data_IF_918430317037
#
_entry.id   IF_918430317037
#
_cell.length_a   1.000
_cell.length_b   1.000
_cell.length_c   1.000
_cell.angle_alpha   90.00
_cell.angle_beta   90.00
_cell.angle_gamma   90.00
#
_symmetry.space_group_name_H-M   'P 1'
#
loop_
_entity.id
_entity.type
_entity.pdbx_description
1 polymer ?
#
# COMPACT_ATOMS: atom_id res chain seq x y z
N UNK A 1 47.20 -27.28 -20.56
CA UNK A 1 46.25 -25.87 -20.35
C UNK A 1 44.88 -26.09 -21.16
N UNK A 2 43.72 -25.82 -20.59
CA UNK A 2 42.89 -25.63 -20.36
C UNK A 2 42.16 -24.47 -21.75
N UNK A 3 41.55 -24.87 -22.85
CA UNK A 3 41.25 -23.85 -23.62
C UNK A 3 39.80 -23.66 -23.40
N UNK A 4 39.21 -22.70 -22.67
CA UNK A 4 37.47 -22.21 -23.09
C UNK A 4 37.06 -22.50 -24.41
N UNK A 5 36.02 -23.14 -24.49
CA UNK A 5 34.59 -23.31 -25.44
C UNK A 5 33.90 -21.69 -25.20
N UNK A 6 33.86 -21.14 -26.33
CA UNK A 6 32.99 -19.95 -26.35
C UNK A 6 31.43 -19.98 -26.01
N UNK A 7 31.11 -18.94 -24.75
CA UNK A 7 29.59 -18.98 -24.43
C UNK A 7 28.90 -18.53 -25.30
N UNK A 8 27.82 -19.04 -26.82
CA UNK A 8 27.02 -18.58 -26.39
C UNK A 8 25.87 -17.23 -26.11
N UNK A 9 25.95 -16.38 -26.49
CA UNK A 9 25.69 -15.21 -26.12
C UNK A 9 23.59 -15.25 -26.68
N UNK A 10 23.13 -15.92 -25.21
CA UNK A 10 21.72 -15.70 -25.96
C UNK A 10 21.20 -14.45 -26.19
N UNK A 11 20.66 -14.25 -27.30
CA UNK A 11 20.17 -13.44 -27.66
C UNK A 11 18.58 -13.26 -26.99
N UNK A 12 18.21 -12.21 -25.92
CA UNK A 12 17.21 -11.91 -25.10
C UNK A 12 15.94 -11.70 -26.60
N UNK A 13 15.32 -12.34 -26.56
CA UNK A 13 13.59 -11.34 -27.81
C UNK A 13 13.68 -10.67 -26.98
N UNK A 14 13.62 -8.94 -27.32
CA UNK A 14 12.59 -7.71 -26.92
C UNK A 14 11.46 -8.41 -27.06
N UNK A 15 10.24 -8.92 -26.35
CA UNK A 15 9.09 -8.95 -26.52
C UNK A 15 8.42 -7.59 -26.59
N UNK A 16 7.84 -6.97 -27.39
CA UNK A 16 7.16 -6.00 -27.63
C UNK A 16 5.67 -6.25 -26.68
N UNK A 17 5.79 -5.66 -25.59
CA UNK A 17 4.81 -5.97 -24.41
C UNK A 17 3.51 -4.94 -24.56
N UNK A 18 2.74 -5.16 -25.17
CA UNK A 18 1.39 -3.83 -24.95
C UNK A 18 1.27 -3.97 -23.23
N UNK A 19 1.21 -2.64 -23.09
CA UNK A 19 0.61 -2.27 -21.66
C UNK A 19 -0.48 -2.44 -21.15
N UNK A 20 -0.71 -2.98 -19.96
CA UNK A 20 -2.02 -3.00 -19.06
C UNK A 20 -2.57 -2.20 -19.33
N UNK A 21 -4.16 -2.09 -19.85
CA UNK A 21 -4.96 -0.70 -19.76
C UNK A 21 -5.50 -1.00 -18.40
N UNK A 22 -4.83 0.19 -17.72
CA UNK A 22 -5.03 0.84 -16.47
C UNK A 22 -6.07 2.32 -16.97
N UNK A 23 -7.59 2.33 -16.17
CA UNK A 23 -8.25 3.29 -16.14
C UNK A 23 -7.72 4.59 -15.84
N UNK A 24 -7.97 5.63 -16.63
CA UNK A 24 -7.38 7.24 -17.00
C UNK A 24 -8.65 7.86 -16.64
N UNK A 25 -9.28 8.67 -16.02
CA UNK A 25 -8.72 8.87 -14.14
C UNK A 25 -8.99 7.43 -13.49
N UNK A 26 -7.88 6.80 -12.82
CA UNK A 26 -7.76 5.78 -11.92
C UNK A 26 -8.45 5.94 -10.55
N UNK A 27 -9.93 6.36 -10.67
CA UNK A 27 -10.88 6.56 -9.50
C UNK A 27 -11.62 5.57 -8.95
N UNK A 28 -11.52 4.20 -9.33
CA UNK A 28 -12.06 3.42 -8.63
C UNK A 28 -13.38 2.93 -9.00
N UNK A 29 -14.17 3.20 -7.79
CA UNK A 29 -15.84 3.06 -8.15
C UNK A 29 -16.50 4.11 -7.25
N UNK A 30 -15.47 5.05 -7.05
CA UNK A 30 -15.67 6.19 -6.65
C UNK A 30 -14.27 6.73 -5.70
N UNK A 31 -14.43 8.57 -5.67
CA UNK A 31 -13.33 8.92 -4.78
C UNK A 31 -13.95 10.23 -4.19
N UNK A 32 -13.70 10.47 -2.89
CA UNK A 32 -14.58 11.51 -1.82
C UNK A 32 -14.93 12.91 -2.90
N UNK A 33 -14.07 13.49 -4.02
CA UNK A 33 -13.83 14.53 -4.83
C UNK A 33 -14.06 14.63 -6.14
N UNK A 34 -14.79 13.39 -6.92
CA UNK A 34 -14.91 13.26 -8.26
C UNK A 34 -16.28 12.64 -8.42
N UNK A 35 -17.04 13.82 -8.77
CA UNK A 35 -18.82 13.41 -9.08
C UNK A 35 -18.62 12.01 -10.21
N UNK A 36 -19.06 10.56 -9.70
CA UNK A 36 -19.13 9.94 -10.75
C UNK A 36 -20.11 10.41 -11.41
N UNK A 37 -20.21 9.69 -12.63
CA UNK A 37 -20.98 10.27 -13.79
C UNK A 37 -22.09 9.29 -14.21
N UNK A 38 -21.74 8.32 -13.41
CA UNK A 38 -22.87 7.11 -12.97
C UNK A 38 -22.75 6.36 -11.69
N UNK A 39 -23.78 5.73 -11.31
CA UNK A 39 -23.80 4.89 -10.17
C UNK A 39 -23.12 3.88 -10.94
N UNK A 40 -21.94 3.33 -10.53
CA UNK A 40 -21.05 2.18 -10.86
C UNK A 40 -22.29 0.96 -10.52
N UNK A 41 -22.40 0.61 -11.42
CA UNK A 41 -23.59 -0.51 -11.01
C UNK A 41 -22.69 -2.22 -11.03
N UNK A 42 -22.41 -2.70 -9.92
CA UNK A 42 -21.59 -4.01 -9.80
C UNK A 42 -22.29 -5.30 -9.39
N UNK A 43 -22.03 -6.17 -10.32
CA UNK A 43 -22.71 -8.01 -9.52
C UNK A 43 -21.84 -8.38 -9.52
N UNK A 44 -21.76 -8.96 -8.08
CA UNK A 44 -20.84 -10.06 -7.70
C UNK A 44 -21.36 -11.34 -7.97
N UNK A 45 -20.83 -12.63 -8.23
CA UNK A 45 -20.95 -13.64 -8.67
C UNK A 45 -21.61 -14.55 -7.17
N UNK A 46 -22.50 -15.06 -6.94
CA UNK A 46 -23.28 -16.02 -5.44
C UNK A 46 -22.26 -16.13 -4.60
N UNK A 47 -20.73 -16.94 -4.78
CA UNK A 47 -19.99 -17.53 -3.93
C UNK A 47 -18.90 -16.42 -3.79
N UNK A 48 -18.91 -15.36 -4.29
CA UNK A 48 -18.20 -13.86 -3.76
C UNK A 48 -18.62 -13.28 -2.81
N UNK A 49 -20.20 -13.47 -2.97
CA UNK A 49 -20.94 -12.45 -1.67
C UNK A 49 -20.20 -13.23 -0.07
N UNK A 50 -20.54 -12.09 0.52
CA UNK A 50 -20.09 -11.75 2.47
C UNK A 50 -21.34 -12.42 2.84
N UNK A 51 -20.85 -12.76 4.26
CA UNK A 51 -20.11 -12.81 4.98
C UNK A 51 -19.09 -13.68 4.87
N UNK A 52 -17.69 -14.14 5.10
CA UNK A 52 -16.88 -12.66 5.41
C UNK A 52 -16.69 -12.11 3.84
N UNK A 53 -16.08 -10.46 3.82
CA UNK A 53 -16.08 -9.51 3.32
C UNK A 53 -14.59 -10.42 3.49
N UNK A 54 -14.16 -9.92 1.88
CA UNK A 54 -12.62 -10.00 1.74
C UNK A 54 -11.91 -8.82 1.49
N UNK A 55 -11.31 -8.46 1.04
CA UNK A 55 -9.92 -7.24 0.69
C UNK A 55 -8.75 -7.16 0.51
N UNK A 56 -8.31 -7.86 -0.93
CA UNK A 56 -6.87 -7.93 -1.40
C UNK A 56 -6.42 -6.96 -2.18
N UNK A 57 -5.06 -6.23 -1.52
CA UNK A 57 -4.40 -5.42 -2.44
C UNK A 57 -3.31 -5.70 -2.98
N UNK A 58 -2.89 -4.79 -4.44
CA UNK A 58 -1.86 -5.28 -5.09
C UNK A 58 -1.12 -3.93 -6.18
N UNK A 59 -0.23 -4.11 -6.26
CA UNK A 59 0.22 -2.79 -7.36
C UNK A 59 -0.77 -2.80 -8.40
N UNK A 60 -1.07 -1.84 -9.04
CA UNK A 60 -1.86 -1.76 -9.96
C UNK A 60 -1.11 -1.74 -11.77
N UNK A 61 0.31 -1.79 -11.39
CA UNK A 61 1.70 -2.40 -12.96
C UNK A 61 1.65 -3.62 -12.22
N UNK A 62 1.01 -4.40 -12.15
CA UNK A 62 1.80 -6.26 -12.33
C UNK A 62 1.92 -6.41 -13.31
N UNK A 63 2.66 -7.83 -14.30
CA UNK A 63 2.70 -7.79 -15.36
C UNK A 63 1.74 -8.37 -15.52
N UNK A 64 1.70 -8.67 -17.03
CA UNK A 64 0.64 -9.21 -18.10
C UNK A 64 0.12 -10.61 -17.41
N UNK A 65 -1.38 -10.52 -17.39
CA UNK A 65 -2.29 -11.94 -16.94
C UNK A 65 -1.84 -12.27 -15.03
N UNK A 66 -1.48 -11.15 -14.09
CA UNK A 66 -1.46 -11.21 -12.62
C UNK A 66 -2.79 -10.78 -12.62
N UNK A 67 -3.38 -9.28 -12.93
CA UNK A 67 -4.38 -9.31 -12.82
C UNK A 67 -5.84 -10.28 -12.95
N UNK A 68 -5.75 -11.20 -13.80
CA UNK A 68 -6.82 -12.30 -14.75
C UNK A 68 -6.78 -12.88 -13.78
N UNK A 69 -5.58 -13.58 -13.46
CA UNK A 69 -5.37 -14.40 -12.77
C UNK A 69 -5.98 -14.43 -11.10
N UNK A 70 -5.63 -13.33 -10.76
CA UNK A 70 -5.86 -12.88 -9.13
C UNK A 70 -7.51 -12.92 -9.01
N UNK A 71 -8.04 -12.23 -9.79
CA UNK A 71 -9.79 -11.86 -10.64
C UNK A 71 -9.87 -13.22 -10.14
N UNK A 72 -9.78 -14.47 -11.26
CA UNK A 72 -10.28 -15.29 -11.24
C UNK A 72 -10.09 -16.27 -10.23
N UNK A 73 -9.20 -16.57 -9.21
CA UNK A 73 -9.14 -17.03 -7.89
C UNK A 73 -10.03 -16.49 -6.94
N UNK A 74 -10.24 -15.13 -6.90
CA UNK A 74 -11.60 -14.26 -6.20
C UNK A 74 -12.74 -14.10 -6.80
N UNK A 75 -13.11 -15.24 -7.46
CA UNK A 75 -14.19 -15.19 -7.71
C UNK A 75 -14.72 -14.72 -8.57
N UNK A 76 -14.07 -13.96 -9.67
CA UNK A 76 -14.16 -13.79 -11.03
C UNK A 76 -14.03 -12.15 -10.61
N UNK A 77 -14.19 -11.33 -9.57
CA UNK A 77 -14.35 -9.94 -8.60
C UNK A 77 -12.85 -9.26 -9.58
N UNK A 78 -13.98 -7.96 -10.13
CA UNK A 78 -13.29 -6.91 -10.87
C UNK A 78 -12.45 -6.33 -9.83
N UNK A 79 -11.33 -5.81 -10.15
CA UNK A 79 -10.39 -5.02 -9.56
C UNK A 79 -10.83 -3.74 -9.61
N UNK A 80 -10.92 -3.21 -8.45
CA UNK A 80 -10.79 -1.40 -8.20
C UNK A 80 -9.57 -1.30 -8.33
N UNK A 81 -9.32 -0.30 -8.93
CA UNK A 81 -8.01 0.42 -10.06
C UNK A 81 -8.40 1.98 -9.37
N UNK A 82 -7.64 2.25 -7.96
CA UNK A 82 -7.39 3.56 -7.68
C UNK A 82 -6.03 3.95 -7.38
N UNK A 83 -5.56 5.37 -7.30
CA UNK A 83 -3.98 6.16 -7.25
C UNK A 83 -4.80 7.10 -5.88
N UNK A 84 -3.62 6.64 -4.85
CA UNK A 84 -4.22 7.19 -3.49
C UNK A 84 -3.35 8.96 -3.37
N UNK A 85 -3.08 9.35 -4.96
CA UNK A 85 -3.39 10.76 -4.88
C UNK A 85 -4.62 11.63 -5.27
N UNK A 86 -5.66 10.97 -5.20
CA UNK A 86 -6.76 11.81 -4.63
C UNK A 86 -7.15 11.54 -3.16
N UNK A 87 -6.43 10.93 -2.28
CA UNK A 87 -7.21 10.71 -1.09
C UNK A 87 -5.75 11.94 -0.68
N UNK A 88 -4.29 11.37 -0.79
CA UNK A 88 -2.92 12.34 -0.28
C UNK A 88 -2.43 13.23 -1.17
N UNK A 89 -1.20 13.51 -0.65
CA UNK A 89 -0.46 14.09 -1.59
C UNK A 89 0.56 13.61 -2.07
N UNK A 90 0.90 12.27 -2.25
CA UNK A 90 1.40 11.12 -2.44
C UNK A 90 0.56 10.31 -3.66
N UNK A 91 1.28 9.93 -4.90
CA UNK A 91 0.58 8.72 -5.61
C UNK A 91 1.00 7.95 -5.06
N UNK A 92 0.06 6.75 -5.45
CA UNK A 92 0.08 5.23 -5.12
C UNK A 92 -0.99 4.31 -5.81
N UNK A 93 -0.41 4.09 -6.70
CA UNK A 93 -1.45 3.22 -8.00
C UNK A 93 -1.56 1.80 -7.52
N UNK A 94 -2.83 0.97 -6.86
CA UNK A 94 -3.17 0.14 -6.31
C UNK A 94 -4.49 -0.66 -7.13
N UNK A 95 -4.55 -1.43 -7.51
CA UNK A 95 -5.76 -2.20 -7.55
C UNK A 95 -6.19 -3.35 -6.06
N UNK A 96 -7.22 -3.21 -5.94
CA UNK A 96 -7.99 -3.77 -4.68
C UNK A 96 -9.09 -4.79 -5.25
N UNK A 97 -9.00 -5.69 -4.88
CA UNK A 97 -9.96 -7.21 -5.23
C UNK A 97 -10.92 -7.57 -4.02
N UNK A 98 -11.81 -7.07 -3.99
CA UNK A 98 -13.30 -7.12 -2.33
C UNK A 98 -14.97 -6.83 -3.02
N UNK A 99 -15.65 -7.47 -2.16
CA UNK A 99 -16.62 -8.05 -2.18
C UNK A 99 -17.69 -7.26 -1.50
N UNK A 100 -17.05 -5.61 -0.85
CA UNK A 100 -17.34 -5.02 -0.07
C UNK A 100 -18.67 -4.03 -0.99
N UNK A 101 -19.81 -3.35 -0.39
CA UNK A 101 -20.11 -2.76 -0.72
C UNK A 101 -19.85 -1.37 -1.69
N UNK A 102 -20.50 -0.66 -2.09
CA UNK A 102 -19.67 0.89 -3.11
C UNK A 102 -20.30 1.82 -2.98
N UNK A 103 -21.73 1.37 -2.48
CA UNK A 103 -22.55 2.38 -2.20
C UNK A 103 -22.27 3.08 -0.47
N UNK A 104 -22.24 4.26 -0.43
CA UNK A 104 -22.46 4.90 0.73
C UNK A 104 -21.23 5.11 1.68
N UNK A 105 -20.47 4.71 0.43
CA UNK A 105 -18.40 4.76 1.21
C UNK A 105 -18.66 6.66 1.76
N UNK A 106 -18.09 6.93 2.58
CA UNK A 106 -17.02 7.91 3.40
C UNK A 106 -16.02 8.12 3.73
N UNK A 107 -15.15 9.40 3.16
CA UNK A 107 -13.82 9.63 3.96
C UNK A 107 -13.68 10.18 4.93
N UNK A 108 -12.40 9.30 5.74
CA UNK A 108 -11.86 9.87 6.81
C UNK A 108 -11.78 11.05 7.33
N UNK A 109 -12.33 11.52 8.57
CA UNK A 109 -11.92 13.15 8.45
C UNK A 109 -10.94 12.93 9.49
N UNK A 110 -10.31 13.77 10.13
CA UNK A 110 -10.36 15.24 8.98
C UNK A 110 -9.62 14.61 7.74
N UNK A 111 -9.69 15.49 6.73
CA UNK A 111 -9.04 15.09 5.45
C UNK A 111 -7.42 15.60 5.29
N UNK A 112 -6.67 14.66 4.74
CA UNK A 112 -5.08 14.52 4.65
C UNK A 112 -5.07 15.68 4.00
N UNK A 113 -4.05 16.23 4.34
CA UNK A 113 -3.49 16.89 2.81
C UNK A 113 -3.10 16.12 1.84
N UNK A 114 -3.69 17.25 0.35
CA UNK A 114 -3.60 16.70 -0.61
C UNK A 114 -2.82 17.38 -1.40
N UNK A 115 -2.21 18.19 -1.33
CA UNK A 115 -0.42 18.80 -2.05
C UNK A 115 0.55 18.72 -1.13
N UNK A 116 1.89 18.99 -1.82
CA UNK A 116 2.76 19.44 -1.38
C UNK A 116 3.53 20.26 0.08
N UNK A 117 2.56 21.36 -0.49
CA UNK A 117 2.50 23.03 0.26
C UNK A 117 1.55 23.03 1.37
N UNK A 118 0.09 21.95 1.33
CA UNK A 118 -0.18 21.25 2.50
C UNK A 118 0.06 20.54 2.94
N UNK A 119 0.75 20.03 2.95
CA UNK A 119 1.64 18.76 3.95
C UNK A 119 2.90 19.46 4.48
N UNK A 120 3.26 20.25 3.89
CA UNK A 120 4.68 21.09 4.05
C UNK A 120 4.54 22.86 3.57
N UNK A 121 4.44 23.22 4.64
CA UNK A 121 4.05 24.85 4.49
C UNK A 121 5.29 25.45 4.11
N UNK A 122 6.20 25.15 5.01
CA UNK A 122 7.05 25.59 5.46
C UNK A 122 8.58 25.48 4.06
N UNK A 123 8.12 24.43 3.03
CA UNK A 123 8.88 24.46 2.44
C UNK A 123 8.94 25.06 1.31
N UNK A 124 7.26 25.84 1.08
CA UNK A 124 7.16 26.97 -0.21
C UNK A 124 8.40 27.97 -0.37
N UNK A 125 8.75 28.58 0.86
CA UNK A 125 9.75 29.67 1.03
C UNK A 125 11.10 29.48 -0.14
N UNK A 126 11.16 27.59 -0.08
CA UNK A 126 12.66 27.30 -0.58
C UNK A 126 12.27 26.79 -1.91
N UNK A 127 10.94 26.84 -2.53
CA UNK A 127 10.87 25.64 -3.60
C UNK A 127 10.77 26.77 -5.12
N UNK A 128 11.90 25.98 -5.68
CA UNK A 128 11.60 26.84 -7.48
C UNK A 128 10.97 27.24 -7.87
N UNK A 129 10.42 28.12 -8.68
CA UNK A 129 9.81 28.90 -9.56
C UNK A 129 9.21 27.24 -10.66
N UNK A 130 10.15 26.25 -10.89
CA UNK A 130 10.59 25.56 -12.03
C UNK A 130 10.40 24.69 -11.85
N UNK A 131 10.19 23.79 -10.53
CA UNK A 131 9.96 22.82 -9.94
C UNK A 131 8.14 22.80 -9.80
N UNK A 132 7.97 22.36 -10.83
CA UNK A 132 6.13 22.15 -11.21
C UNK A 132 5.51 21.00 -10.28
N UNK A 133 6.05 20.51 -9.21
CA UNK A 133 5.65 19.27 -8.59
C UNK A 133 4.46 19.90 -7.12
N UNK A 134 3.39 19.58 -7.85
CA UNK A 134 2.32 19.59 -6.65
C UNK A 134 2.17 18.44 -5.66
N UNK A 135 2.43 17.42 -6.04
CA UNK A 135 2.15 15.97 -5.29
C UNK A 135 3.62 15.44 -5.87
N UNK A 136 4.16 14.09 -4.50
CA UNK A 136 5.12 13.20 -4.21
C UNK A 136 4.60 11.86 -5.42
N UNK A 137 5.87 11.33 -6.14
CA UNK A 137 5.35 9.83 -6.51
C UNK A 137 5.49 8.73 -5.24
N UNK A 138 5.03 7.76 -5.96
CA UNK A 138 5.22 6.84 -4.82
C UNK A 138 6.16 6.69 -4.10
N UNK A 139 5.62 6.73 -2.54
CA UNK A 139 6.48 6.34 -1.65
C UNK A 139 7.28 5.20 -1.84
N UNK A 140 8.59 4.87 -1.68
CA UNK A 140 9.18 4.08 -1.57
C UNK A 140 9.81 2.95 -0.55
N UNK A 141 10.58 2.18 -0.26
CA UNK A 141 11.22 1.76 0.92
C UNK A 141 12.47 1.62 1.12
N UNK A 142 13.14 2.86 0.13
CA UNK A 142 14.48 3.49 0.47
C UNK A 142 14.33 4.81 0.41
N UNK A 143 15.34 5.09 0.47
CA UNK A 143 15.42 7.12 0.32
C UNK A 143 15.94 7.56 -0.50
N UNK A 144 16.56 8.67 -0.61
CA UNK A 144 18.18 9.58 -1.48
C UNK A 144 19.27 9.54 -0.43
N UNK A 145 20.43 9.26 -0.92
CA UNK A 145 21.53 9.43 -0.61
C UNK A 145 21.85 10.87 -0.19
N UNK A 146 22.77 11.04 0.94
CA UNK A 146 23.30 12.49 1.63
C UNK A 146 24.05 12.67 0.35
N UNK A 147 25.24 11.85 -0.27
CA UNK A 147 25.70 11.84 -1.55
C UNK A 147 24.68 12.34 -2.41
N UNK A 148 23.72 11.90 -3.22
CA UNK A 148 22.44 12.38 -3.54
C UNK A 148 22.31 14.10 -3.71
N UNK A 149 21.55 14.33 -2.66
CA UNK A 149 21.62 15.77 -1.63
C UNK A 149 22.88 16.66 -1.76
N UNK A 150 23.91 16.26 -1.71
CA UNK A 150 24.77 16.80 -2.01
C UNK A 150 25.21 17.40 -3.43
N UNK A 151 25.34 16.52 -4.73
CA UNK A 151 25.20 16.43 -5.43
C UNK A 151 24.26 17.66 -6.17
N UNK A 152 22.76 17.27 -5.88
CA UNK A 152 22.07 18.12 -5.99
C UNK A 152 22.62 19.79 -5.84
N UNK A 153 23.03 19.69 -4.25
CA UNK A 153 22.93 21.24 -3.93
C UNK A 153 24.62 21.96 -4.79
N UNK A 154 25.12 20.98 -5.49
CA UNK A 154 26.59 21.74 -5.93
C UNK A 154 26.00 21.97 -7.25
N UNK A 155 25.35 21.18 -8.14
CA UNK A 155 25.05 21.40 -8.92
C UNK A 155 24.00 22.98 -8.94
N UNK A 156 22.93 23.28 -8.26
CA UNK A 156 22.21 24.41 -7.96
C UNK A 156 23.17 25.74 -7.52
N UNK A 157 24.24 25.56 -6.77
CA UNK A 157 25.41 26.66 -6.44
C UNK A 157 25.98 26.93 -7.60
N UNK A 158 26.40 26.02 -8.38
CA UNK A 158 27.36 26.10 -9.56
C UNK A 158 26.38 27.14 -10.65
N UNK A 159 25.11 27.18 -10.36
CA UNK A 159 24.26 28.00 -11.35
C UNK A 159 23.85 29.27 -10.53
N UNK A 160 24.21 29.53 -9.42
CA UNK A 160 23.89 30.77 -8.71
C UNK A 160 25.13 31.85 -9.50
N UNK A 161 25.97 31.81 -10.23
CA UNK A 161 26.15 32.68 -11.43
C UNK A 161 25.73 33.02 -12.59
N UNK A 162 24.61 32.23 -12.79
CA UNK A 162 23.67 32.62 -13.88
C UNK A 162 22.80 33.72 -13.50
N UNK A 163 22.23 34.77 -14.14
CA UNK A 163 21.27 35.92 -13.82
C UNK A 163 20.19 34.86 -14.31
N UNK A 164 19.36 34.57 -12.99
CA UNK A 164 17.85 33.47 -14.00
C UNK A 164 17.95 32.40 -13.19
N UNK A 165 16.96 31.42 -13.93
CA UNK A 165 16.71 30.18 -13.45
C UNK A 165 18.15 29.14 -14.50
N UNK A 166 17.85 27.72 -13.57
CA UNK A 166 19.24 26.51 -13.71
C UNK A 166 18.97 26.35 -15.60
N UNK A 167 20.13 26.31 -16.37
CA UNK A 167 19.50 26.04 -17.93
C UNK A 167 18.94 24.38 -17.73
N UNK A 168 17.90 24.24 -18.53
CA UNK A 168 16.80 23.40 -18.77
C UNK A 168 17.56 21.93 -18.44
N UNK A 169 18.45 21.75 -18.99
CA UNK A 169 19.15 20.32 -18.46
C UNK A 169 19.71 20.28 -17.17
N UNK A 170 19.91 20.90 -16.19
CA UNK A 170 20.26 20.70 -14.87
C UNK A 170 18.47 21.01 -14.80
N UNK A 171 17.67 21.56 -14.74
CA UNK A 171 16.32 21.24 -14.18
C UNK A 171 15.92 20.09 -14.53
N UNK A 172 16.16 19.67 -15.27
CA UNK A 172 15.68 18.31 -16.08
C UNK A 172 16.46 16.96 -15.20
N UNK A 173 17.93 17.22 -14.60
CA UNK A 173 17.95 16.51 -13.98
C UNK A 173 17.81 16.70 -12.53
N UNK A 174 17.83 17.78 -12.09
CA UNK A 174 17.63 18.03 -10.42
C UNK A 174 15.88 17.53 -10.32
N UNK A 175 15.27 17.28 -11.31
CA UNK A 175 13.67 17.09 -11.19
C UNK A 175 13.86 16.16 -11.36
N UNK A 176 14.21 15.13 -12.08
CA UNK A 176 14.11 13.67 -12.23
C UNK A 176 14.89 12.84 -11.30
N UNK A 177 15.91 13.28 -10.14
CA UNK A 177 16.10 12.92 -8.88
C UNK A 177 14.99 13.27 -7.53
N UNK A 178 14.65 14.25 -7.80
CA UNK A 178 13.60 14.69 -6.59
C UNK A 178 12.68 13.81 -7.20
N UNK A 179 12.34 13.97 -8.27
CA UNK A 179 10.97 12.57 -8.42
C UNK A 179 11.10 11.47 -8.15
N UNK A 180 12.52 11.00 -8.32
CA UNK A 180 12.54 9.29 -8.08
C UNK A 180 12.68 9.03 -6.74
N UNK A 181 13.39 10.48 -5.98
CA UNK A 181 14.00 9.95 -4.83
C UNK A 181 12.82 10.69 -3.37
N UNK A 182 11.76 11.71 -3.81
CA UNK A 182 10.37 11.88 -3.39
C UNK A 182 11.22 13.33 -2.76
N UNK A 183 12.45 13.93 -2.77
CA UNK A 183 12.90 14.88 -2.53
C UNK A 183 12.26 16.07 -2.05
N UNK A 184 12.49 16.86 -1.16
CA UNK A 184 12.09 18.37 -0.33
C UNK A 184 12.85 19.77 -0.75
N UNK A 185 12.56 20.58 -1.06
CA UNK A 185 12.97 21.63 -1.02
C UNK A 185 12.99 21.92 0.51
N UNK A 186 14.21 22.25 1.48
CA UNK A 186 14.15 22.46 2.67
C UNK A 186 15.11 24.05 2.90
N UNK A 187 15.64 24.46 1.49
CA UNK A 187 16.31 25.61 2.17
C UNK A 187 16.79 25.97 0.75
N UNK A 188 17.70 27.18 0.91
CA UNK A 188 17.96 27.48 -0.73
C UNK A 188 19.10 26.63 -1.14
N UNK A 189 18.78 26.20 -1.99
CA UNK A 189 19.92 24.71 -3.28
C UNK A 189 19.53 23.72 -2.25
N UNK A 190 18.69 23.19 -1.40
CA UNK A 190 19.16 21.91 -0.37
C UNK A 190 18.00 21.56 -1.04
N UNK A 191 17.61 20.12 -1.06
CA UNK A 191 17.06 18.93 -1.35
C UNK A 191 17.32 17.96 -0.53
N UNK A 192 16.11 17.93 0.41
CA UNK A 192 16.20 16.90 1.38
C UNK A 192 15.26 15.36 1.49
N UNK A 193 15.46 14.14 1.95
CA UNK A 193 14.54 12.82 1.33
C UNK A 193 13.33 13.10 2.77
N UNK A 194 12.25 12.87 2.61
CA UNK A 194 11.46 12.64 3.49
C UNK A 194 11.93 12.41 4.74
N UNK A 195 11.64 12.93 5.69
CA UNK A 195 11.81 12.11 7.28
C UNK A 195 10.51 11.25 7.52
N UNK A 196 10.87 10.37 8.95
CA UNK A 196 10.05 9.74 8.81
C UNK A 196 8.44 9.57 9.44
N UNK A 197 8.39 10.68 10.17
CA UNK A 197 7.08 11.33 10.62
C UNK A 197 6.42 11.53 9.54
N UNK A 198 6.82 12.43 8.91
CA UNK A 198 6.58 12.84 7.22
C UNK A 198 5.50 12.08 6.72
N UNK A 199 6.54 10.46 6.17
CA UNK A 199 6.14 9.30 5.79
C UNK A 199 5.14 9.04 6.55
N UNK A 200 4.77 8.70 7.64
CA UNK A 200 4.12 8.10 8.57
C UNK A 200 1.97 9.40 8.40
N UNK A 201 2.76 10.28 8.57
CA UNK A 201 1.85 11.29 7.83
C UNK A 201 1.08 10.95 6.47
N UNK A 202 1.90 11.44 5.87
CA UNK A 202 1.46 11.12 4.02
C UNK A 202 1.07 9.87 3.35
N UNK A 203 1.17 8.70 4.71
CA UNK A 203 0.33 7.22 4.52
C UNK A 203 -0.82 7.41 5.66
N UNK A 204 -0.59 7.96 6.33
CA UNK A 204 -2.48 7.95 7.31
C UNK A 204 -2.22 7.37 8.77
N UNK A 205 -0.92 7.20 8.66
CA UNK A 205 -0.64 6.54 10.07
C UNK A 205 -0.26 7.31 11.67
N UNK A 206 -0.42 6.86 12.27
CA UNK A 206 -0.07 7.92 13.37
C UNK A 206 1.12 8.36 13.66
N UNK A 207 1.35 9.70 14.26
CA UNK A 207 2.70 10.52 14.45
C UNK A 207 3.53 9.26 15.21
N UNK A 208 4.74 9.22 14.86
CA UNK A 208 5.76 8.11 15.80
C UNK A 208 5.33 6.48 15.43
N UNK A 209 4.36 6.35 14.70
CA UNK A 209 3.61 4.91 15.13
C UNK A 209 4.78 3.46 14.81
N UNK A 210 5.69 4.13 13.81
CA UNK A 210 6.83 3.50 13.77
C UNK A 210 7.84 3.54 14.15
N UNK A 211 8.43 4.33 15.34
CA UNK A 211 8.89 5.08 16.10
C UNK A 211 8.83 3.98 17.72
N UNK A 212 9.95 3.32 17.90
CA UNK A 212 10.30 2.77 19.65
C UNK A 212 10.84 1.62 18.82
N UNK A 213 10.90 0.61 20.10
CA UNK A 213 11.23 -0.74 20.01
C UNK A 213 12.24 -1.08 19.76
N UNK A 214 13.29 -0.41 19.82
CA UNK A 214 14.51 -1.52 18.87
C UNK A 214 14.73 -0.88 16.97
N UNK A 215 13.36 -0.37 16.97
CA UNK A 215 13.44 -0.70 14.64
C UNK A 215 14.57 0.39 14.19
N UNK A 216 14.91 0.20 13.76
CA UNK A 216 16.36 0.80 12.91
C UNK A 216 15.15 1.76 11.99
N UNK A 217 15.83 3.45 11.41
CA UNK A 217 15.36 4.50 10.75
C UNK A 217 15.20 3.49 8.92
N UNK A 218 16.24 2.48 8.34
CA UNK A 218 15.99 2.24 7.27
C UNK A 218 14.69 1.10 7.40
N UNK A 219 14.84 0.35 8.35
CA UNK A 219 13.49 -0.80 9.15
C UNK A 219 12.15 -0.52 8.65
N UNK A 220 12.29 1.45 9.53
CA UNK A 220 11.10 2.29 9.49
C UNK A 220 10.43 2.44 7.99
N UNK A 221 11.73 2.89 7.16
CA UNK A 221 11.14 3.38 5.87
C UNK A 221 10.66 2.06 5.04
N UNK A 222 11.55 1.00 5.44
CA UNK A 222 10.37 -0.15 4.27
C UNK A 222 9.49 -0.61 5.02
N UNK A 223 9.07 -0.90 6.20
CA UNK A 223 7.71 -0.96 6.55
C UNK A 223 6.65 -0.29 5.95
N UNK A 224 7.26 1.36 6.13
CA UNK A 224 6.63 2.34 5.74
C UNK A 224 6.33 2.52 3.72
N UNK A 225 7.17 2.30 3.38
CA UNK A 225 7.12 1.49 1.98
C UNK A 225 6.19 0.60 1.23
N UNK A 226 5.97 -0.44 2.54
CA UNK A 226 5.43 -1.55 2.13
C UNK A 226 3.57 -1.28 2.61
N UNK A 227 3.56 -0.62 3.71
CA UNK A 227 1.78 -0.50 4.16
C UNK A 227 1.24 -0.05 3.29
N UNK A 228 -0.29 -0.20 3.56
CA UNK A 228 -1.52 0.61 3.11
C UNK A 228 -1.69 2.08 3.16
N UNK A 229 -1.84 3.08 2.54
CA UNK A 229 -2.68 4.59 2.73
C UNK A 229 -3.77 4.14 3.14
N UNK A 230 -3.65 4.42 4.73
CA UNK A 230 -4.68 4.12 5.35
C UNK A 230 -5.61 5.00 4.90
N UNK A 231 -6.39 6.10 4.17
CA UNK A 231 -6.88 7.15 4.17
C UNK A 231 -7.81 6.73 2.76
N UNK A 232 -6.92 5.82 1.72
CA UNK A 232 -7.49 4.96 0.63
C UNK A 232 -8.66 3.58 1.12
N UNK A 233 -7.49 2.83 2.15
CA UNK A 233 -8.20 1.76 2.39
C UNK A 233 -9.57 1.92 3.43
N UNK A 234 -9.59 3.10 4.43
CA UNK A 234 -10.38 3.15 5.42
C UNK A 234 -11.93 4.13 4.24
N UNK A 235 -11.56 4.47 3.04
CA UNK A 235 -12.51 5.09 2.28
C UNK A 235 -13.34 3.45 1.80
N UNK A 236 -12.97 2.51 1.42
CA UNK A 236 -13.40 1.12 1.09
C UNK A 236 -13.77 0.84 2.18
N UNK A 237 -12.88 0.72 3.49
CA UNK A 237 -14.01 -0.37 4.72
C UNK A 237 -14.76 0.88 4.95
N UNK A 238 -14.99 1.52 4.69
CA UNK A 238 -16.49 2.73 5.53
C UNK A 238 -17.50 2.38 5.55
N UNK A 239 -17.86 1.34 5.11
CA UNK A 239 -19.11 0.76 4.33
C UNK A 239 -19.55 -0.61 5.80
N UNK A 240 -18.81 -0.72 5.76
CA UNK A 240 -18.30 -1.53 7.51
C UNK A 240 -19.15 -1.23 8.52
N UNK A 241 -18.80 0.17 8.78
CA UNK A 241 -19.23 0.87 10.13
C UNK A 241 -21.03 1.10 10.35
N UNK A 242 -21.60 0.80 9.30
CA UNK A 242 -23.09 0.72 10.03
C UNK A 242 -23.47 -0.30 9.63
N UNK A 243 -23.03 -1.45 8.91
CA UNK A 243 -23.25 -2.97 8.94
C UNK A 243 -22.77 -3.59 10.18
N UNK A 244 -21.77 -3.28 10.93
CA UNK A 244 -21.03 -3.67 12.20
C UNK A 244 -20.90 -3.06 13.39
N UNK A 245 -22.70 -2.05 13.84
CA UNK A 245 -22.19 -0.92 14.61
C UNK A 245 -21.28 -1.68 16.16
N UNK A 246 -21.82 -3.20 16.42
CA UNK A 246 -21.07 -3.46 17.92
C UNK A 246 -19.57 -4.83 17.80
N UNK A 247 -18.53 -3.64 16.25
CA UNK A 247 -17.52 -4.03 16.26
C UNK A 247 -17.51 -5.26 15.08
N UNK A 248 -16.45 -5.58 15.06
CA UNK A 248 -16.01 -6.48 13.41
C UNK A 248 -14.96 -7.79 14.41
N UNK A 249 -14.51 -8.67 14.03
CA UNK A 249 -13.35 -10.16 13.74
C UNK A 249 -13.03 -9.87 12.51
N UNK A 250 -11.56 -9.82 12.39
CA UNK A 250 -10.65 -9.36 11.60
C UNK A 250 -9.60 -10.35 11.46
N UNK A 251 -9.68 -11.16 10.37
CA UNK A 251 -8.53 -11.75 9.49
C UNK A 251 -7.39 -10.82 8.73
N UNK A 252 -6.22 -10.72 9.45
CA UNK A 252 -5.27 -9.60 8.58
C UNK A 252 -4.41 -10.32 8.35
N UNK A 253 -4.08 -10.55 6.80
CA UNK A 253 -2.99 -10.95 5.94
C UNK A 253 -1.81 -10.29 5.60
N UNK A 254 -0.61 -10.85 6.04
CA UNK A 254 0.26 -10.42 5.63
C UNK A 254 0.15 -8.32 6.63
N UNK A 255 -0.21 -8.31 7.20
CA UNK A 255 -0.93 -7.16 7.93
C UNK A 255 0.22 -5.95 8.06
N UNK A 256 1.94 -6.34 8.18
CA UNK A 256 2.65 -5.58 8.33
C UNK A 256 2.40 -4.83 9.45
N UNK A 257 2.99 -2.85 9.34
CA UNK A 257 2.55 -2.10 10.47
C UNK A 257 1.47 -2.33 11.21
N UNK A 258 -0.15 -2.81 10.69
CA UNK A 258 -1.30 -2.28 10.99
C UNK A 258 -2.14 -1.60 10.04
N UNK A 259 -1.88 -1.13 9.06
CA UNK A 259 -2.68 -0.45 8.24
C UNK A 259 -4.20 -0.55 7.89
N UNK A 260 -4.49 -1.95 7.75
CA UNK A 260 -6.00 -2.43 7.96
C UNK A 260 -6.46 -1.91 9.30
N UNK A 261 -6.03 -2.22 10.63
CA UNK A 261 -6.48 -1.97 12.00
C UNK A 261 -6.74 -0.65 11.79
N UNK A 262 -5.21 0.22 11.72
CA UNK A 262 -5.67 1.86 12.01
C UNK A 262 -6.59 2.25 11.40
N UNK A 263 -6.67 1.65 9.60
CA UNK A 263 -8.02 2.31 9.14
C UNK A 263 -9.59 2.29 9.70
N UNK A 264 -9.79 0.76 9.85
CA UNK A 264 -10.96 0.24 10.89
C UNK A 264 -11.08 1.25 12.25
N UNK A 265 -9.53 1.46 12.84
CA UNK A 265 -9.83 2.21 14.16
C UNK A 265 -10.21 3.42 14.07
N UNK A 266 -9.68 4.36 13.10
CA UNK A 266 -10.08 5.77 12.65
C UNK A 266 -11.41 5.68 11.74
N UNK A 267 -12.19 4.70 11.54
CA UNK A 267 -13.29 4.81 11.22
C UNK A 267 -14.40 4.64 12.37
N UNK A 268 -13.72 4.32 13.50
CA UNK A 268 -14.65 4.56 14.65
C UNK A 268 -15.24 2.58 14.94
N UNK A 269 -14.82 2.01 13.78
CA UNK A 269 -15.39 0.63 13.85
C UNK A 269 -14.21 -0.13 15.21
N UNK A 270 -15.34 -0.79 16.12
CA UNK A 270 -14.47 -1.79 16.87
C UNK A 270 -13.82 -2.60 16.42
N UNK A 271 -12.96 -3.06 17.09
CA UNK A 271 -12.20 -4.07 16.86
C UNK A 271 -12.29 -5.47 18.20
N UNK A 272 -13.06 -6.08 17.53
CA UNK A 272 -13.20 -7.17 18.71
C UNK A 272 -12.57 -8.40 18.88
N UNK A 273 -11.80 -8.93 17.43
CA UNK A 273 -10.93 -9.97 17.70
C UNK A 273 -10.00 -9.42 16.68
N UNK A 274 -9.40 -9.17 16.82
CA UNK A 274 -8.16 -9.32 15.41
C UNK A 274 -6.92 -10.31 15.43
N UNK A 275 -7.10 -11.10 14.22
CA UNK A 275 -6.13 -12.31 14.12
C UNK A 275 -5.10 -11.63 12.83
N UNK A 276 -3.93 -11.61 12.87
CA UNK A 276 -2.88 -11.19 12.47
C UNK A 276 -2.03 -11.67 11.82
N UNK A 277 -1.47 -11.91 10.65
CA UNK A 277 -0.18 -12.77 10.35
C UNK A 277 0.55 -11.99 9.44
N UNK A 278 1.99 -11.88 10.44
CA UNK A 278 3.00 -10.72 9.39
C UNK A 278 4.27 -11.71 9.95
N UNK A 279 5.30 -11.94 9.08
CA UNK A 279 6.61 -12.43 9.43
C UNK A 279 7.74 -11.52 10.19
N UNK A 280 7.44 -10.21 9.74
CA UNK A 280 8.46 -9.82 10.41
C UNK A 280 8.43 -9.17 11.52
N UNK A 281 9.14 -9.54 12.79
CA UNK A 281 8.81 -9.27 14.13
C UNK A 281 9.04 -7.70 14.36
N UNK A 282 9.58 -7.12 13.88
CA UNK A 282 9.54 -5.94 13.80
C UNK A 282 7.99 -5.33 13.63
N UNK A 283 7.21 -5.63 12.54
CA UNK A 283 6.04 -5.67 12.65
C UNK A 283 5.52 -5.79 13.52
N UNK A 284 5.20 -6.74 14.01
CA UNK A 284 4.12 -6.98 14.84
C UNK A 284 4.16 -6.26 15.80
N UNK A 285 5.67 -6.04 16.59
CA UNK A 285 6.10 -5.59 17.63
C UNK A 285 5.21 -4.16 17.25
N UNK A 286 5.39 -2.86 16.12
CA UNK A 286 4.79 -2.19 15.76
C UNK A 286 3.23 -2.17 16.17
N UNK A 287 2.36 -3.68 15.57
CA UNK A 287 1.13 -3.26 15.61
C UNK A 287 0.91 -3.70 17.22
N UNK A 288 1.38 -4.47 17.37
CA UNK A 288 0.97 -4.75 19.50
C UNK A 288 1.32 -3.49 20.10
N UNK A 289 2.70 -2.71 19.86
CA UNK A 289 3.10 -1.46 20.38
C UNK A 289 1.43 -0.10 20.30
N UNK A 290 1.18 -0.39 19.34
CA UNK A 290 0.12 0.34 18.70
C UNK A 290 -1.70 -0.01 19.28
N UNK A 291 -1.40 -1.62 19.54
CA UNK A 291 -2.92 -2.33 20.34
C UNK A 291 -2.88 -1.36 22.06
N UNK A 292 -1.66 -1.57 22.09
CA UNK A 292 -1.67 -1.49 23.47
C UNK A 292 -1.88 0.11 24.01
N UNK A 293 -1.53 0.96 23.13
CA UNK A 293 -1.23 2.38 23.53
C UNK A 293 -2.57 3.26 23.20
N UNK A 294 -3.47 2.00 21.99
CA UNK A 294 -4.73 2.90 21.73
C UNK A 294 -5.54 2.16 22.34
N UNK A 295 -5.34 1.79 23.53
CA UNK A 295 -6.25 0.59 24.50
C UNK A 295 -7.19 -0.12 24.61
N UNK A 296 -7.13 -0.46 23.00
CA UNK A 296 -7.42 -1.52 22.32
C UNK A 296 -8.51 -2.24 23.73
N UNK A 297 -10.10 -2.64 23.79
CA UNK A 297 -10.60 -3.54 24.11
C UNK A 297 -10.97 -5.10 23.82
N UNK A 298 -10.90 -5.55 22.35
CA UNK A 298 -10.71 -6.40 21.28
C UNK A 298 -9.27 -7.52 22.04
N UNK A 299 -9.33 -8.41 21.41
CA UNK A 299 -8.09 -9.39 21.55
C UNK A 299 -7.00 -9.30 20.30
N UNK A 300 -6.35 -9.21 19.89
CA UNK A 300 -5.18 -9.17 19.17
C UNK A 300 -3.96 -10.65 19.57
N UNK A 301 -4.16 -11.12 18.32
CA UNK A 301 -3.84 -12.46 17.95
C UNK A 301 -2.44 -12.82 16.93
N UNK A 302 -1.62 -12.91 17.47
CA UNK A 302 -0.25 -13.00 16.12
C UNK A 302 0.12 -14.19 15.88
N UNK A 303 0.13 -14.30 14.71
CA UNK A 303 1.22 -15.32 14.06
C UNK A 303 1.65 -14.97 12.60
N UNK A 304 3.48 -15.44 13.30
CA UNK A 304 4.40 -15.14 12.00
C UNK A 304 4.27 -15.78 10.85
N UNK A 305 3.85 -16.85 10.71
CA UNK A 305 3.37 -17.40 9.40
C UNK A 305 2.03 -18.00 8.83
N UNK A 306 1.58 -17.58 7.49
CA UNK A 306 0.37 -18.06 7.09
C UNK A 306 0.30 -19.75 6.70
N UNK A 307 1.14 -20.08 7.63
CA UNK A 307 1.25 -21.76 7.22
C UNK A 307 0.74 -22.22 8.38
N UNK A 308 1.24 -21.60 9.42
CA UNK A 308 0.25 -21.82 11.17
C UNK A 308 -1.33 -21.83 10.68
N UNK A 309 -2.11 -20.90 9.86
CA UNK A 309 -3.30 -21.25 9.55
C UNK A 309 -3.86 -22.64 9.15
N UNK A 310 -4.07 -23.15 9.66
CA UNK A 310 -4.66 -24.45 8.71
C UNK A 310 -6.26 -24.79 9.27
N UNK A 311 -7.01 -25.30 8.38
CA UNK A 311 -8.32 -25.64 9.28
C UNK A 311 -9.08 -25.84 10.50
N UNK A 312 -8.24 -26.86 10.47
CA UNK A 312 -8.48 -26.82 12.59
C UNK A 312 -8.27 -25.57 13.32
N UNK A 313 -7.24 -25.10 12.98
CA UNK A 313 -6.78 -23.49 13.79
C UNK A 313 -7.97 -22.64 13.52
N UNK A 314 -8.24 -22.72 12.19
CA UNK A 314 -9.33 -21.46 11.73
C UNK A 314 -10.72 -21.58 12.44
N UNK A 315 -11.13 -23.03 12.29
CA UNK A 315 -12.26 -23.88 12.38
C UNK A 315 -12.32 -23.33 14.34
N UNK A 316 -11.32 -23.50 14.85
CA UNK A 316 -11.14 -23.39 16.70
C UNK A 316 -11.11 -21.68 16.79
N UNK A 317 -10.68 -20.85 15.79
CA UNK A 317 -10.95 -19.61 16.15
C UNK A 317 -12.73 -19.17 15.95
N UNK A 318 -13.12 -19.73 14.79
CA UNK A 318 -14.80 -19.21 14.46
C UNK A 318 -15.51 -19.67 15.49
N UNK A 319 -15.19 -21.17 16.15
CA UNK A 319 -16.18 -21.67 16.98
C UNK A 319 -15.70 -20.51 18.28
N UNK A 320 -14.37 -19.99 18.51
CA UNK A 320 -14.40 -18.90 19.86
C UNK A 320 -14.77 -17.56 19.51
N UNK A 321 -14.40 -17.34 18.23
CA UNK A 321 -15.09 -15.54 18.25
C UNK A 321 -16.18 -15.23 17.41
N UNK A 322 -16.79 -16.62 16.75
CA UNK A 322 -18.28 -16.33 15.87
C UNK A 322 -18.19 -16.31 14.59
N UNK A 323 -16.76 -16.14 14.07
CA UNK A 323 -16.36 -16.36 12.95
C UNK A 323 -15.76 -14.98 12.86
N UNK A 324 -15.31 -14.45 11.39
CA UNK A 324 -14.82 -13.36 10.94
C UNK A 324 -15.65 -12.69 9.63
N UNK A 325 -15.59 -11.70 9.90
CA UNK A 325 -16.63 -10.41 8.98
C UNK A 325 -15.68 -9.88 7.93
N UNK A 326 -14.43 -9.81 8.50
CA UNK A 326 -13.33 -8.96 6.82
C UNK A 326 -12.13 -10.18 7.31
N UNK A 327 -11.55 -11.03 5.66
CA UNK A 327 -10.62 -11.10 5.66
C UNK A 327 -9.41 -10.44 4.86
N UNK A 328 -8.96 -9.64 5.33
CA UNK A 328 -7.82 -8.60 4.51
C UNK A 328 -6.45 -8.91 4.33
N UNK A 329 -5.97 -8.49 3.20
CA UNK A 329 -4.77 -9.02 2.74
C UNK A 329 -3.87 -8.01 1.93
N UNK A 330 -2.94 -7.95 2.35
CA UNK A 330 -1.82 -7.11 0.27
C UNK A 330 -0.45 -7.93 -0.22
N UNK A 331 -0.15 -7.91 -1.35
CA UNK A 331 0.40 -8.42 -1.34
C UNK A 331 2.26 -7.72 -0.84
N UNK A 332 2.93 -8.75 -0.40
CA UNK A 332 4.24 -8.50 0.20
C UNK A 332 4.97 -7.83 -1.33
N UNK A 333 4.94 -6.69 -1.01
CA UNK A 333 5.59 -5.44 -2.55
C UNK A 333 7.42 -5.39 -2.25
N UNK A 334 8.05 -6.72 -2.39
CA UNK A 334 9.17 -6.42 -2.60
C UNK A 334 10.30 -6.91 -4.04
N UNK A 335 8.83 -7.61 -4.49
CA UNK A 335 9.56 -7.83 -6.28
C UNK A 335 9.23 -7.06 -7.58
N UNK A 336 7.75 -6.40 -7.42
CA UNK A 336 7.34 -6.03 -8.61
C UNK A 336 7.36 -4.47 -8.42
N UNK A 337 7.71 -3.93 -7.39
CA UNK A 337 8.82 -2.33 -7.95
C UNK A 337 9.67 -2.09 -8.30
N UNK A 338 10.25 -1.00 -9.47
CA UNK A 338 10.85 -1.18 -10.74
C UNK A 338 12.32 -0.71 -10.16
N UNK A 339 12.55 -0.93 -8.75
CA UNK A 339 14.04 -0.50 -7.76
C UNK A 339 14.54 -2.00 -7.87
N UNK A 340 14.17 -2.94 -8.01
CA UNK A 340 14.51 -4.29 -7.86
C UNK A 340 14.80 -4.64 -9.54
N UNK A 341 16.51 -4.29 -10.26
CA UNK A 341 16.32 -4.64 -11.52
C UNK A 341 16.50 -5.91 -11.59
N UNK A 342 16.71 -7.03 -10.65
CA UNK A 342 17.05 -8.93 -10.83
C UNK A 342 15.57 -9.54 -10.85
N UNK A 343 14.41 -9.25 -10.57
CA UNK A 343 13.39 -10.50 -10.77
C UNK A 343 12.11 -9.98 -10.85
N UNK A 344 11.49 -9.78 -12.48
CA UNK A 344 10.11 -9.79 -12.27
C UNK A 344 9.52 -11.11 -12.30
N UNK A 345 9.84 -11.40 -11.66
CA UNK A 345 8.95 -13.22 -11.62
C UNK A 345 7.29 -12.97 -11.05
N UNK A 346 6.40 -13.12 -11.93
CA UNK A 346 5.08 -12.43 -11.93
C UNK A 346 4.29 -13.26 -10.92
N UNK A 347 4.10 -13.91 -10.80
CA UNK A 347 3.38 -14.86 -10.41
C UNK A 347 3.80 -16.33 -10.35
N UNK A 348 5.53 -16.69 -10.62
CA UNK A 348 6.05 -17.62 -10.62
C UNK A 348 6.81 -17.60 -9.25
N UNK A 349 7.17 -16.33 -8.81
CA UNK A 349 8.18 -16.05 -7.61
C UNK A 349 7.74 -16.65 -5.89
N UNK A 350 8.75 -16.68 -5.22
CA UNK A 350 8.40 -16.55 -3.55
C UNK A 350 6.96 -15.95 -3.44
N UNK A 351 6.51 -14.46 -3.85
CA UNK A 351 5.72 -13.51 -3.27
C UNK A 351 4.41 -13.74 -4.12
N UNK A 352 4.47 -15.10 -5.06
CA UNK A 352 3.35 -16.00 -5.92
C UNK A 352 2.79 -16.72 -4.90
N UNK A 353 3.43 -17.34 -3.68
CA UNK A 353 2.52 -18.50 -3.26
C UNK A 353 1.70 -17.54 -1.97
N UNK A 354 2.13 -16.26 -1.90
CA UNK A 354 1.30 -15.63 -0.69
C UNK A 354 0.12 -15.36 -0.99
N UNK A 355 -0.01 -14.92 -2.42
CA UNK A 355 -1.17 -15.00 -2.98
C UNK A 355 -2.14 -16.06 -2.57
N UNK A 356 -1.65 -17.31 -3.38
CA UNK A 356 -2.34 -18.41 -3.09
C UNK A 356 -2.72 -18.92 -1.67
N UNK A 357 -1.79 -18.32 -0.94
CA UNK A 357 -2.45 -18.80 0.87
C UNK A 357 -2.92 -17.73 1.19
N UNK A 358 -3.06 -16.26 0.68
CA UNK A 358 -4.40 -15.57 1.01
C UNK A 358 -5.90 -16.39 0.21
N UNK A 359 -6.15 -17.15 -0.78
CA UNK A 359 -6.90 -17.30 -1.49
C UNK A 359 -7.31 -18.76 -0.71
N UNK A 360 -6.63 -19.64 -0.51
CA UNK A 360 -6.83 -20.94 0.57
C UNK A 360 -7.17 -20.44 1.55
N UNK A 361 -6.56 -19.43 2.42
CA UNK A 361 -7.28 -18.85 4.14
C UNK A 361 -8.72 -18.34 3.52
N UNK A 362 -8.93 -17.56 2.66
CA UNK A 362 -10.10 -17.14 2.35
C UNK A 362 -11.18 -18.28 2.32
N UNK A 363 -11.02 -19.24 1.17
CA UNK A 363 -11.89 -20.34 0.80
C UNK A 363 -12.10 -21.24 2.00
N UNK A 364 -11.11 -21.30 2.79
CA UNK A 364 -11.33 -22.14 4.51
C UNK A 364 -11.84 -21.64 5.18
N UNK A 365 -12.04 -20.34 5.19
CA UNK A 365 -12.68 -19.14 5.65
C UNK A 365 -13.75 -19.35 5.87
N UNK A 366 -14.56 -19.00 4.62
CA UNK A 366 -15.88 -19.03 3.40
C UNK A 366 -16.60 -20.47 3.95
N UNK A 367 -15.86 -21.65 3.76
CA UNK A 367 -16.36 -22.86 3.87
C UNK A 367 -16.86 -23.42 4.82
N UNK A 368 -16.21 -22.99 5.88
CA UNK A 368 -16.38 -23.09 7.44
C UNK A 368 -17.09 -22.75 8.32
N UNK A 369 -17.96 -20.93 7.84
CA UNK A 369 -18.52 -20.02 8.11
C UNK A 369 -20.02 -20.83 7.64
N UNK A 370 -19.98 -21.51 6.04
CA UNK A 370 -21.03 -21.72 5.18
C UNK A 370 -21.38 -22.78 6.31
N UNK A 371 -20.36 -23.78 6.83
CA UNK A 371 -21.25 -25.25 7.14
C UNK A 371 -21.82 -25.02 8.56
N UNK A 372 -21.41 -24.25 8.90
CA UNK A 372 -22.36 -23.49 10.66
C UNK A 372 -23.28 -22.12 10.26
N UNK A 373 -23.85 -22.07 9.45
CA UNK A 373 -25.13 -21.23 8.68
C UNK A 373 -26.25 -22.44 8.60
N UNK A 374 -26.19 -23.34 8.75
CA UNK A 374 -27.41 -24.58 8.53
C UNK A 374 -28.10 -25.13 9.84
#
# INVERSE_FOLDING_TARGET
MYNELPVRKKQRAITDEEPIHLPRPMIGFGVPTESLPAIVQRTLPEQAIGPPFFYYENVALAPKGVWDTMSRFLYDVEPEFVDSKYFCATARKRGYIHNLPIEDRFPLLPLPPRTIHEAFPLTKKWWPSWDTRTKLNCLQTSIGSARLADRIRKAMKAMENFDGEPPLMVQKYVLDECRKWNLLWVGRNKASPLETDEFEMLMGFPRNHTRGGGISRTDRYKSLGNAFQVDTVAYHLSVLKDLYPNGINVLSLFSGIGGAEVALYRLGIPLNNVVSVEISEVNRNILRSWWEQTNQKGNLIDFNDIQQLNGDVLEQMIDSFGGFDLVIGGSPCNNLTGSNRVTRDGLEGKDSSLFYDYVRIVDLVKSIMSNRRV
#
